data_IF_509086052567
#
_entry.id   IF_509086052567
#
_cell.length_a   1.000
_cell.length_b   1.000
_cell.length_c   1.000
_cell.angle_alpha   90.00
_cell.angle_beta   90.00
_cell.angle_gamma   90.00
#
_symmetry.space_group_name_H-M   'P 1'
#
loop_
_entity.id
_entity.type
_entity.pdbx_description
1 polymer ?
#
# COMPACT_ATOMS: atom_id res chain seq x y z
N UNK A 1 -4.21 28.20 2.22
CA UNK A 1 -4.23 26.73 2.34
C UNK A 1 -3.52 25.85 0.58
N UNK A 2 -3.62 26.37 -0.58
CA UNK A 2 -2.90 26.07 -1.38
C UNK A 2 -1.13 25.72 -0.83
N UNK A 3 -0.62 27.02 -0.38
CA UNK A 3 0.87 26.68 0.00
C UNK A 3 0.86 25.90 1.16
N UNK A 4 0.59 25.69 1.95
CA UNK A 4 0.73 24.87 3.24
C UNK A 4 0.35 23.16 2.93
N UNK A 5 -0.31 23.01 1.71
CA UNK A 5 -0.56 21.78 1.33
C UNK A 5 0.82 21.44 0.23
N UNK A 6 1.41 22.36 -0.40
CA UNK A 6 2.57 22.35 -1.12
C UNK A 6 4.06 22.08 -0.54
N UNK A 7 3.95 23.36 0.26
CA UNK A 7 5.00 23.19 1.41
C UNK A 7 5.13 21.87 2.22
N UNK A 8 4.25 21.08 2.58
CA UNK A 8 4.01 19.98 3.33
C UNK A 8 4.25 18.45 2.33
N UNK A 9 3.65 18.71 1.15
CA UNK A 9 4.11 17.58 -0.13
C UNK A 9 5.34 17.75 -0.50
N UNK A 10 6.22 19.36 -0.17
CA UNK A 10 7.44 19.37 -0.76
C UNK A 10 8.51 18.68 0.60
N UNK A 11 8.08 18.97 1.69
CA UNK A 11 8.55 18.40 3.08
C UNK A 11 9.04 17.00 2.89
N UNK A 12 7.74 16.56 2.43
CA UNK A 12 7.37 14.76 2.80
C UNK A 12 8.60 14.14 1.73
N UNK A 13 8.19 14.81 0.49
CA UNK A 13 8.81 14.26 -0.55
C UNK A 13 10.43 14.54 -0.05
N UNK A 14 10.67 15.63 0.21
CA UNK A 14 12.99 15.50 0.75
C UNK A 14 12.76 14.80 1.43
N UNK A 15 12.05 14.75 3.08
CA UNK A 15 12.29 13.39 3.79
C UNK A 15 12.25 11.96 3.52
N UNK A 16 11.46 11.96 2.51
CA UNK A 16 11.32 10.65 1.72
C UNK A 16 12.89 10.56 0.53
N UNK A 17 13.22 11.25 0.57
CA UNK A 17 14.20 11.09 -0.55
C UNK A 17 15.63 11.13 0.57
N UNK A 18 15.68 11.73 1.19
CA UNK A 18 16.88 11.50 2.37
C UNK A 18 17.01 10.20 3.36
N UNK A 19 15.62 9.62 3.58
CA UNK A 19 15.52 8.19 3.85
C UNK A 19 15.67 7.48 2.84
N UNK A 20 15.22 7.50 1.90
CA UNK A 20 15.52 6.17 0.91
C UNK A 20 17.09 6.78 0.43
N UNK A 21 17.80 8.07 0.77
CA UNK A 21 19.18 7.94 0.64
C UNK A 21 20.39 7.21 1.94
N UNK A 22 20.01 7.38 3.06
CA UNK A 22 20.26 6.68 3.91
C UNK A 22 19.80 5.30 4.32
N UNK A 23 18.66 4.65 3.81
CA UNK A 23 18.55 3.47 3.45
C UNK A 23 19.49 2.96 2.08
N UNK A 24 19.79 3.25 0.91
CA UNK A 24 21.14 3.29 0.35
C UNK A 24 22.35 2.68 0.98
N UNK A 25 22.73 3.58 2.16
CA UNK A 25 23.54 3.86 2.57
C UNK A 25 23.69 2.47 3.51
N UNK A 26 22.70 2.04 4.33
CA UNK A 26 22.94 1.51 5.38
C UNK A 26 22.34 0.25 5.26
N UNK A 27 23.18 -1.11 5.82
CA UNK A 27 22.59 -2.40 5.43
C UNK A 27 24.04 -3.71 5.99
N UNK A 28 23.89 -4.40 5.55
CA UNK A 28 25.11 -5.53 5.55
C UNK A 28 26.49 -5.31 5.66
N UNK A 29 26.63 -4.02 4.60
CA UNK A 29 27.63 -3.20 4.24
C UNK A 29 27.64 -2.04 4.60
N UNK A 30 27.98 -1.49 5.05
CA UNK A 30 28.01 0.24 5.28
C UNK A 30 28.68 1.07 4.19
N UNK A 31 28.13 1.58 3.53
CA UNK A 31 28.55 2.62 2.17
C UNK A 31 28.46 3.75 2.86
N UNK A 32 29.94 4.68 2.13
CA UNK A 32 29.92 6.30 2.39
C UNK A 32 28.75 6.46 1.49
N UNK A 33 27.57 7.50 2.33
CA UNK A 33 26.58 8.09 1.23
C UNK A 33 26.96 9.04 -0.28
N UNK A 34 28.71 9.47 0.21
CA UNK A 34 29.14 9.23 -1.17
C UNK A 34 29.10 8.91 -2.15
N UNK A 35 30.05 7.71 -1.75
CA UNK A 35 29.69 6.49 -2.45
C UNK A 35 28.16 6.10 -3.63
N UNK A 36 27.19 6.52 -2.59
CA UNK A 36 26.30 5.88 -2.88
C UNK A 36 25.30 7.13 -4.12
N UNK A 37 25.97 7.98 -3.83
CA UNK A 37 25.60 9.63 -4.72
C UNK A 37 26.26 9.20 -6.12
N UNK A 38 27.73 8.96 -6.09
CA UNK A 38 28.70 8.84 -6.80
C UNK A 38 27.35 7.72 -7.87
N UNK A 39 27.36 6.35 -7.06
CA UNK A 39 27.16 5.55 -8.16
C UNK A 39 25.62 5.90 -8.39
N UNK A 40 24.45 6.92 -8.40
CA UNK A 40 23.50 7.12 -9.07
C UNK A 40 23.56 8.52 -10.13
N UNK A 41 24.92 9.10 -10.09
CA UNK A 41 25.46 9.93 -11.01
C UNK A 41 26.73 8.99 -12.06
N UNK A 42 26.25 8.13 -12.52
CA UNK A 42 26.62 7.19 -12.43
C UNK A 42 27.70 6.19 -12.96
N UNK A 43 28.70 7.41 -11.64
CA UNK A 43 30.42 6.88 -11.09
C UNK A 43 30.48 5.77 -10.34
N UNK A 44 31.53 5.25 -9.57
CA UNK A 44 31.77 4.34 -8.38
C UNK A 44 32.27 3.10 -9.25
N UNK A 45 32.96 1.87 -7.85
CA UNK A 45 33.23 0.95 -8.19
C UNK A 45 32.25 -0.09 -8.95
N UNK A 46 32.66 -0.84 -9.52
CA UNK A 46 31.54 -2.10 -10.14
C UNK A 46 30.93 -2.96 -8.73
N UNK A 47 31.96 -3.21 -7.84
CA UNK A 47 31.11 -3.89 -6.29
C UNK A 47 29.70 -2.88 -6.23
N UNK A 48 30.51 -1.63 -5.60
CA UNK A 48 29.36 -0.94 -5.14
C UNK A 48 28.12 -0.47 -5.75
N UNK A 49 28.20 -0.45 -7.04
CA UNK A 49 27.33 -0.20 -8.56
C UNK A 49 26.08 -1.30 -8.37
N UNK A 50 26.55 -2.73 -8.62
CA UNK A 50 25.74 -3.65 -8.04
C UNK A 50 24.91 -3.73 -6.97
N UNK A 51 25.39 -3.28 -5.53
CA UNK A 51 24.98 -3.21 -4.28
C UNK A 51 23.78 -2.27 -4.09
N UNK A 52 24.20 -1.12 -4.84
CA UNK A 52 23.17 -0.05 -4.84
C UNK A 52 22.32 -0.50 -5.88
N UNK A 53 22.57 -0.30 -7.25
CA UNK A 53 21.60 -0.35 -7.97
C UNK A 53 20.87 -2.06 -8.21
N UNK A 54 20.87 -2.69 -8.26
CA UNK A 54 20.86 -3.96 -8.50
C UNK A 54 20.01 -4.75 -6.67
N UNK A 55 20.25 -4.25 -5.82
CA UNK A 55 19.66 -5.01 -4.41
C UNK A 55 19.53 -4.09 -3.51
N UNK A 56 19.84 -2.80 -3.36
CA UNK A 56 19.16 -1.73 -2.48
C UNK A 56 18.37 -0.76 -3.62
N UNK A 57 18.84 -0.36 -4.74
CA UNK A 57 17.69 0.71 -4.93
C UNK A 57 16.25 -0.02 -5.91
N UNK A 58 16.04 -1.15 -6.58
CA UNK A 58 14.91 -1.97 -6.52
C UNK A 58 14.12 -1.83 -5.20
N UNK A 59 14.18 -2.30 -4.21
CA UNK A 59 14.13 -2.61 -2.78
C UNK A 59 13.00 -0.80 -2.26
N UNK A 60 14.10 0.01 -2.29
CA UNK A 60 13.44 1.35 -2.04
C UNK A 60 12.69 1.99 -3.04
N UNK A 61 12.71 1.66 -4.41
CA UNK A 61 12.05 2.10 -5.00
C UNK A 61 10.61 1.69 -4.82
N UNK A 62 10.21 0.22 -4.70
CA UNK A 62 9.06 -0.24 -4.60
C UNK A 62 8.81 0.28 -3.38
N UNK A 63 9.41 -0.08 -2.28
CA UNK A 63 8.92 1.12 -0.78
C UNK A 63 8.11 2.58 -1.20
N UNK A 64 9.11 2.75 -1.76
CA UNK A 64 8.45 4.35 -1.94
C UNK A 64 7.09 4.14 -2.73
N UNK A 65 6.87 3.35 -4.00
CA UNK A 65 5.89 3.86 -5.16
C UNK A 65 4.52 2.87 -4.06
N UNK A 66 5.09 1.95 -3.51
CA UNK A 66 4.22 1.09 -2.71
C UNK A 66 3.60 2.08 -1.57
N UNK A 67 4.06 3.06 -0.94
CA UNK A 67 3.72 3.47 -0.03
C UNK A 67 3.06 4.87 -0.75
N UNK A 68 3.45 5.50 -2.01
CA UNK A 68 2.55 6.40 -2.63
C UNK A 68 1.40 5.58 -2.88
N UNK A 69 1.21 4.07 -3.70
CA UNK A 69 -0.39 3.51 -3.99
C UNK A 69 -1.15 3.51 -3.14
N UNK A 70 -0.71 3.18 -1.62
CA UNK A 70 -1.41 2.73 -0.60
C UNK A 70 -2.18 4.10 0.42
N UNK A 71 -1.65 5.36 0.35
CA UNK A 71 -1.55 6.22 0.53
C UNK A 71 -2.72 6.94 -0.14
N UNK A 72 -2.15 6.94 -1.69
CA UNK A 72 -3.62 7.50 -2.66
C UNK A 72 -4.77 6.67 -2.67
N UNK A 73 -4.18 5.50 -2.80
CA UNK A 73 -5.73 4.61 -2.41
C UNK A 73 -6.56 4.70 -0.97
N UNK A 74 -6.14 5.06 0.12
CA UNK A 74 -6.75 5.08 1.46
C UNK A 74 -7.13 6.57 1.31
N UNK A 75 -6.43 7.65 0.71
CA UNK A 75 -7.03 8.95 0.30
C UNK A 75 -8.52 9.27 -0.19
N UNK A 76 -8.54 8.06 -1.36
CA UNK A 76 -9.74 8.05 -2.33
C UNK A 76 -11.03 7.03 -1.09
N UNK A 77 -10.66 6.17 -1.16
CA UNK A 77 -11.47 5.41 -0.33
C UNK A 77 -11.54 6.22 1.11
N UNK A 78 -11.13 7.20 1.56
CA UNK A 78 -12.02 7.99 2.88
C UNK A 78 -12.68 9.03 2.23
N UNK A 79 -12.42 9.53 1.38
CA UNK A 79 -13.02 10.77 0.73
C UNK A 79 -14.67 10.44 0.10
N UNK A 80 -14.39 9.04 -0.70
CA UNK A 80 -15.60 8.30 -1.49
C UNK A 80 -16.63 7.96 -0.17
N UNK A 81 -15.94 7.32 0.68
CA UNK A 81 -16.73 6.73 1.95
C UNK A 81 -17.48 7.48 2.79
N UNK A 82 -16.56 9.05 2.70
CA UNK A 82 -16.48 10.25 3.86
C UNK A 82 -16.86 9.55 5.24
N UNK A 83 -15.44 8.33 4.95
CA UNK A 83 -15.23 7.66 6.56
C UNK A 83 -13.66 7.88 6.92
N UNK A 84 -12.97 8.27 7.93
CA UNK A 84 -11.78 8.64 7.92
C UNK A 84 -11.00 7.10 8.30
N UNK A 85 -11.67 6.05 8.69
CA UNK A 85 -11.50 4.69 9.02
C UNK A 85 -11.07 3.86 7.67
N UNK A 86 -12.20 4.33 6.62
CA UNK A 86 -11.57 3.69 5.38
C UNK A 86 -10.43 3.17 4.71
N UNK A 87 -10.24 1.79 4.64
CA UNK A 87 -8.97 1.75 3.91
C UNK A 87 -9.13 0.19 2.93
N UNK A 88 -8.30 0.13 2.17
CA UNK A 88 -8.30 -1.00 1.31
C UNK A 88 -8.82 -2.45 1.89
N UNK A 89 -8.03 -2.60 2.70
CA UNK A 89 -8.23 -3.51 4.23
C UNK A 89 -9.12 -3.74 4.44
N UNK A 90 -10.51 -2.92 4.87
CA UNK A 90 -11.71 -3.25 5.15
C UNK A 90 -12.56 -3.48 3.89
N UNK A 91 -12.34 -2.96 2.74
CA UNK A 91 -12.99 -3.27 1.54
C UNK A 91 -12.58 -4.34 0.98
N UNK A 92 -11.74 -5.18 1.60
CA UNK A 92 -11.26 -6.66 1.09
C UNK A 92 -10.28 -7.01 0.12
N UNK A 93 -9.54 -5.82 -0.17
CA UNK A 93 -8.64 -5.65 -1.23
C UNK A 93 -7.45 -6.54 -0.67
N UNK A 94 -6.33 -6.61 0.32
CA UNK A 94 -5.87 -7.01 0.12
C UNK A 94 -5.35 -8.38 0.74
N UNK A 95 -7.25 -8.77 1.76
CA UNK A 95 -7.68 -10.02 1.71
C UNK A 95 -7.64 -11.03 0.24
N UNK A 96 -8.51 -10.55 -0.66
CA UNK A 96 -8.48 -10.98 -1.91
C UNK A 96 -7.47 -11.11 -2.59
N UNK A 97 -6.38 -10.07 -2.62
CA UNK A 97 -4.59 -10.22 -3.18
C UNK A 97 -4.07 -11.27 -2.23
N UNK A 98 -4.69 -11.66 -0.86
CA UNK A 98 -3.66 -12.71 -0.01
C UNK A 98 -4.08 -14.17 -0.80
N UNK A 99 -5.66 -13.76 -0.80
CA UNK A 99 -6.03 -15.54 -0.95
C UNK A 99 -5.63 -15.74 -2.77
N UNK A 100 -5.69 -14.71 -3.56
CA UNK A 100 -5.18 -14.81 -4.89
C UNK A 100 -3.49 -15.64 -4.94
N UNK A 101 -2.58 -14.80 -4.30
CA UNK A 101 -1.25 -14.95 -3.68
C UNK A 101 -0.36 -16.35 -3.37
N UNK A 102 -1.10 -16.80 -2.29
CA UNK A 102 -1.18 -17.23 -1.38
C UNK A 102 -2.06 -18.92 -2.30
N UNK A 103 -3.19 -18.79 -3.10
CA UNK A 103 -3.71 -19.88 -3.97
C UNK A 103 -2.45 -20.09 -4.89
N UNK A 104 -1.65 -19.62 -5.90
CA UNK A 104 -0.90 -19.05 -7.03
C UNK A 104 0.44 -20.42 -6.01
N UNK A 105 1.03 -20.04 -4.62
CA UNK A 105 1.96 -20.46 -4.04
C UNK A 105 1.79 -22.11 -4.01
N UNK A 106 0.97 -22.42 -3.34
CA UNK A 106 0.38 -23.17 -2.66
C UNK A 106 -0.12 -24.35 -3.47
N UNK A 107 -0.88 -24.28 -4.80
CA UNK A 107 -1.35 -25.15 -5.93
C UNK A 107 -0.35 -25.10 -6.33
N UNK A 108 0.52 -23.79 -7.01
CA UNK A 108 2.08 -24.64 -7.77
C UNK A 108 3.17 -25.77 -7.11
N UNK A 109 3.21 -25.49 -5.74
CA UNK A 109 3.62 -26.38 -4.96
C UNK A 109 3.02 -28.05 -4.76
N UNK A 110 2.38 -28.18 -5.05
CA UNK A 110 1.60 -29.26 -4.94
C UNK A 110 1.41 -29.77 -6.23
N UNK A 111 1.37 -29.50 -7.28
CA UNK A 111 1.24 -30.27 -8.42
C UNK A 111 2.81 -30.88 -9.01
N UNK A 112 3.83 -30.78 -8.12
CA UNK A 112 5.15 -31.35 -8.59
C UNK A 112 5.71 -30.29 -9.69
N UNK A 113 5.38 -29.33 -10.02
CA UNK A 113 5.84 -28.46 -11.15
C UNK A 113 6.41 -27.08 -9.83
N UNK A 114 7.74 -26.89 -9.60
CA UNK A 114 8.44 -25.96 -9.41
C UNK A 114 7.56 -24.95 -9.58
N UNK A 115 6.98 -24.32 -9.73
CA UNK A 115 6.55 -22.87 -10.33
C UNK A 115 8.11 -22.21 -9.56
N UNK A 116 9.30 -22.07 -10.40
CA UNK A 116 10.89 -21.85 -10.32
C UNK A 116 10.41 -20.58 -11.60
N UNK A 117 11.49 -19.64 -10.87
CA UNK A 117 11.95 -18.64 -11.74
C UNK A 117 10.63 -17.41 -12.19
N UNK A 118 10.53 -17.40 -13.81
CA UNK A 118 9.95 -16.05 -14.38
C UNK A 118 8.46 -16.26 -13.96
N UNK A 119 8.22 -17.64 -13.91
CA UNK A 119 6.54 -18.17 -13.46
C UNK A 119 5.92 -17.36 -12.39
N UNK A 120 6.37 -17.96 -11.76
CA UNK A 120 6.40 -17.40 -10.04
C UNK A 120 6.62 -15.91 -10.13
N UNK A 121 7.67 -15.31 -10.49
CA UNK A 121 7.88 -13.59 -10.54
C UNK A 121 6.47 -12.75 -10.96
N UNK A 122 5.74 -13.48 -11.73
CA UNK A 122 4.82 -12.96 -12.82
C UNK A 122 3.83 -13.91 -11.85
N UNK A 123 3.19 -14.99 -11.37
CA UNK A 123 2.13 -15.41 -11.64
C UNK A 123 1.74 -15.17 -10.25
N UNK A 124 2.52 -14.57 -8.92
CA UNK A 124 2.16 -14.35 -7.70
C UNK A 124 1.35 -12.90 -7.86
N UNK A 125 2.15 -11.93 -8.42
CA UNK A 125 1.90 -10.24 -8.41
C UNK A 125 0.31 -10.17 -9.35
N UNK A 126 0.13 -10.79 -10.43
CA UNK A 126 -1.08 -11.31 -10.98
C UNK A 126 -2.02 -11.51 -10.08
N UNK A 127 -1.62 -12.57 -9.46
CA UNK A 127 -3.06 -13.67 -8.64
C UNK A 127 -3.59 -12.42 -7.61
N UNK A 128 -2.36 -11.96 -6.72
CA UNK A 128 -2.61 -10.71 -6.19
C UNK A 128 -3.85 -9.70 -6.63
N UNK A 129 -3.00 -9.39 -7.79
CA UNK A 129 -3.92 -8.27 -8.12
C UNK A 129 -5.18 -8.32 -8.71
N UNK A 130 -5.66 -9.87 -9.33
CA UNK A 130 -6.74 -10.21 -9.49
C UNK A 130 -7.86 -10.89 -8.56
N UNK A 131 -6.97 -11.61 -7.46
CA UNK A 131 -7.74 -11.70 -6.17
C UNK A 131 -8.63 -10.25 -5.68
N UNK A 132 -7.80 -9.64 -5.28
CA UNK A 132 -8.44 -7.70 -4.84
C UNK A 132 -9.42 -7.51 -5.69
N UNK A 133 -9.34 -7.30 -7.27
CA UNK A 133 -10.58 -6.95 -8.10
C UNK A 133 -11.33 -7.56 -7.89
N UNK A 134 -11.18 -9.33 -7.71
CA UNK A 134 -12.72 -10.17 -7.78
C UNK A 134 -13.50 -9.70 -5.88
N UNK A 135 -12.00 -9.46 -5.18
CA UNK A 135 -12.81 -8.77 -3.96
C UNK A 135 -13.83 -7.84 -3.86
N UNK A 136 -13.49 -6.71 -4.48
CA UNK A 136 -13.47 -5.71 -4.75
C UNK A 136 -14.82 -5.40 -5.68
N UNK A 137 -15.24 -6.45 -6.80
CA UNK A 137 -16.28 -6.56 -7.23
C UNK A 137 -17.38 -7.35 -6.78
N UNK A 138 -17.13 -7.85 -6.13
CA UNK A 138 -18.13 -8.85 -4.73
C UNK A 138 -18.03 -8.11 -3.74
N UNK A 139 -17.51 -6.89 -3.03
CA UNK A 139 -18.14 -6.64 -2.24
C UNK A 139 -18.78 -4.96 -2.66
N UNK A 140 -18.49 -4.30 -4.07
CA UNK A 140 -19.45 -3.85 -4.91
C UNK A 140 -20.52 -3.75 -5.26
N UNK A 141 -20.03 -5.34 -5.84
CA UNK A 141 -22.06 -6.15 -6.55
C UNK A 141 -23.00 -6.08 -5.50
N UNK A 142 -22.47 -6.57 -3.77
CA UNK A 142 -23.19 -7.01 -3.06
C UNK A 142 -23.89 -5.74 -2.31
N UNK A 143 -22.71 -4.78 -2.37
CA UNK A 143 -22.87 -3.32 -1.17
C UNK A 143 -24.15 -2.62 -2.21
N UNK A 144 -24.75 -2.62 -3.97
CA UNK A 144 -25.57 -1.98 -4.09
C UNK A 144 -27.03 -2.67 -4.12
N UNK A 145 -28.15 -1.53 -3.42
CA UNK A 145 -29.34 -1.63 -3.38
C UNK A 145 -30.15 -0.64 -4.23
N UNK A 146 -30.70 -1.16 -4.60
CA UNK A 146 -31.81 -0.26 -5.67
C UNK A 146 -30.56 0.68 -6.29
N UNK A 147 -29.55 0.56 -6.79
CA UNK A 147 -29.18 0.99 -7.80
C UNK A 147 -27.83 2.13 -6.83
N UNK A 148 -28.08 2.46 -5.63
CA UNK A 148 -26.94 3.10 -4.55
C UNK A 148 -26.25 2.12 -4.14
N UNK A 149 -25.59 2.86 -3.60
CA UNK A 149 -24.04 2.17 -3.03
C UNK A 149 -24.31 2.39 -1.33
N UNK A 150 -24.75 1.97 -0.29
CA UNK A 150 -24.23 2.10 1.10
C UNK A 150 -23.12 2.01 1.72
N UNK A 151 -22.47 3.05 2.13
CA UNK A 151 -21.31 2.92 2.88
C UNK A 151 -21.51 2.13 4.16
N UNK A 152 -21.98 1.65 5.03
CA UNK A 152 -22.07 0.94 5.70
C UNK A 152 -22.14 -0.20 5.67
N UNK A 153 -23.54 -0.88 4.41
CA UNK A 153 -22.96 -2.13 3.54
C UNK A 153 -21.39 -2.47 3.45
N UNK A 154 -20.58 -1.53 3.01
CA UNK A 154 -19.71 -1.57 1.93
C UNK A 154 -19.10 -2.24 3.08
N UNK A 155 -18.63 -1.41 3.98
CA UNK A 155 -18.03 -1.86 5.43
C UNK A 155 -18.50 -3.36 5.89
N UNK A 156 -19.49 -3.54 6.33
CA UNK A 156 -20.03 -5.10 6.39
C UNK A 156 -20.03 -6.08 5.54
N UNK A 157 -20.23 -5.99 4.64
CA UNK A 157 -19.54 -6.80 3.63
C UNK A 157 -18.27 -6.95 3.28
N UNK A 158 -17.78 -6.13 3.22
CA UNK A 158 -15.99 -6.21 2.85
C UNK A 158 -15.59 -6.33 4.25
N UNK A 159 -15.69 -6.65 5.64
CA UNK A 159 -15.33 -7.41 6.50
C UNK A 159 -15.64 -8.77 6.70
N UNK A 160 -16.90 -9.04 5.64
CA UNK A 160 -17.53 -10.30 5.47
C UNK A 160 -16.72 -11.12 4.92
N UNK A 161 -16.46 -10.48 3.16
CA UNK A 161 -15.45 -10.99 1.90
C UNK A 161 -14.13 -10.93 2.48
N UNK A 162 -13.15 -9.99 3.50
CA UNK A 162 -12.42 -10.05 4.10
C UNK A 162 -11.82 -11.49 5.16
N UNK A 163 -13.09 -11.93 6.02
CA UNK A 163 -12.81 -13.09 6.94
C UNK A 163 -13.01 -14.69 5.61
N UNK A 164 -13.75 -14.39 5.08
CA UNK A 164 -14.03 -15.66 3.76
C UNK A 164 -12.70 -15.32 3.16
N UNK A 165 -11.96 -14.50 2.37
CA UNK A 165 -10.95 -14.74 1.92
C UNK A 165 -9.37 -15.43 3.29
N UNK A 166 -9.68 -14.71 4.22
CA UNK A 166 -8.90 -15.21 4.84
C UNK A 166 -8.92 -16.87 5.56
N UNK A 167 -10.21 -16.97 5.89
CA UNK A 167 -10.30 -18.15 6.16
C UNK A 167 -9.96 -19.73 4.89
N UNK A 168 -10.25 -19.02 3.48
CA UNK A 168 -9.61 -20.08 2.60
C UNK A 168 -8.20 -19.70 2.40
N UNK A 169 -7.37 -18.40 2.69
CA UNK A 169 -5.67 -18.61 2.96
C UNK A 169 -5.32 -19.53 4.21
N UNK A 170 -5.99 -19.86 5.10
CA UNK A 170 -5.91 -20.45 6.46
C UNK A 170 -6.13 -21.96 5.85
N UNK A 171 -6.74 -21.91 5.08
CA UNK A 171 -7.28 -23.09 4.34
C UNK A 171 -6.44 -23.87 3.52
N UNK A 172 -5.51 -22.94 2.25
CA UNK A 172 -4.61 -23.67 1.44
C UNK A 172 -3.38 -23.70 2.49
N UNK A 173 -3.11 -22.86 3.67
CA UNK A 173 -1.46 -22.83 4.39
C UNK A 173 -2.06 -24.33 5.07
N UNK A 174 -2.67 -25.15 5.26
CA UNK A 174 -3.49 -26.52 5.95
C UNK A 174 -3.04 -27.37 4.65
N UNK A 175 -3.67 -27.98 3.67
CA UNK A 175 -3.34 -28.53 2.12
C UNK A 175 -1.58 -28.67 1.77
N UNK A 176 -1.14 -26.85 2.17
CA UNK A 176 -0.04 -26.78 1.28
C UNK A 176 1.06 -27.88 1.93
N UNK A 177 2.24 -27.99 1.56
CA UNK A 177 3.63 -28.60 1.77
C UNK A 177 4.43 -27.43 2.81
N UNK A 178 4.74 -27.70 3.95
CA UNK A 178 5.62 -26.82 4.67
C UNK A 178 6.24 -25.90 4.28
N UNK A 179 7.29 -25.77 3.40
CA UNK A 179 7.98 -25.22 2.94
C UNK A 179 7.07 -23.71 1.95
N UNK A 180 5.83 -24.45 1.19
CA UNK A 180 5.11 -23.59 0.26
C UNK A 180 4.09 -22.76 1.48
N UNK A 181 3.81 -23.32 2.64
CA UNK A 181 2.90 -22.36 3.62
C UNK A 181 4.31 -21.49 4.62
N UNK A 182 5.57 -21.98 4.90
CA UNK A 182 6.74 -20.82 5.11
C UNK A 182 6.78 -19.71 3.71
N UNK A 183 6.34 -19.65 2.43
CA UNK A 183 6.86 -19.13 1.47
C UNK A 183 5.75 -17.77 1.54
N UNK A 184 4.56 -18.97 1.69
CA UNK A 184 2.91 -17.64 1.75
C UNK A 184 2.92 -17.08 2.94
N UNK A 185 3.15 -17.60 4.03
CA UNK A 185 3.22 -16.91 5.64
C UNK A 185 4.28 -15.55 5.75
N UNK A 186 5.47 -15.89 4.95
CA UNK A 186 6.45 -14.62 4.80
C UNK A 186 5.87 -13.67 3.86
N UNK A 187 5.43 -14.03 2.71
CA UNK A 187 4.25 -13.58 1.75
C UNK A 187 3.52 -12.23 2.45
N UNK A 188 2.87 -12.75 3.19
CA UNK A 188 1.22 -12.33 4.06
C UNK A 188 2.12 -11.41 5.30
N UNK A 189 3.33 -11.61 5.55
CA UNK A 189 3.74 -10.78 6.38
C UNK A 189 4.18 -9.33 5.97
N UNK A 190 3.99 -9.27 4.45
CA UNK A 190 4.04 -7.83 3.79
C UNK A 190 5.61 -7.66 4.00
N UNK A 191 6.72 -7.53 2.90
CA UNK A 191 8.52 -7.71 2.75
C UNK A 191 8.55 -7.24 1.84
N UNK A 192 9.46 -6.05 1.86
CA UNK A 192 10.42 -5.07 1.13
C UNK A 192 11.54 -6.44 0.68
N UNK A 193 11.62 -7.29 1.40
CA UNK A 193 13.09 -8.03 1.24
C UNK A 193 13.01 -8.78 -0.25
N UNK A 194 14.28 -8.77 -0.67
CA UNK A 194 14.65 -9.31 -1.73
C UNK A 194 13.90 -9.16 -3.12
N UNK A 195 13.08 -7.42 -3.22
CA UNK A 195 12.56 -6.93 -4.13
C UNK A 195 13.29 -6.42 -5.32
N UNK A 196 12.72 -6.83 -6.19
CA UNK A 196 13.77 -6.49 -7.95
C UNK A 196 12.82 -5.78 -8.66
N UNK A 197 13.36 -4.79 -9.28
CA UNK A 197 12.67 -4.26 -10.54
C UNK A 197 11.27 -4.89 -10.88
N UNK A 198 11.37 -6.03 -11.34
CA UNK A 198 10.34 -7.02 -11.68
C UNK A 198 9.22 -6.49 -10.92
N UNK A 199 9.69 -6.16 -9.34
CA UNK A 199 8.35 -5.99 -8.57
C UNK A 199 7.95 -4.48 -8.69
N UNK A 200 8.78 -3.11 -8.53
CA UNK A 200 8.73 -1.90 -8.92
C UNK A 200 8.26 -1.56 -10.05
N UNK A 201 8.09 -2.25 -11.32
CA UNK A 201 8.24 -1.63 -12.35
C UNK A 201 6.53 -1.84 -12.45
N UNK A 202 5.69 -2.98 -12.28
CA UNK A 202 4.17 -2.64 -12.06
C UNK A 202 3.91 -1.96 -11.38
N UNK A 203 4.10 -1.77 -10.31
CA UNK A 203 3.64 -0.39 -9.35
C UNK A 203 3.44 0.76 -9.72
N UNK A 204 5.23 1.12 -10.05
CA UNK A 204 5.80 2.19 -11.31
C UNK A 204 4.46 2.84 -12.03
N UNK A 205 3.91 1.64 -13.02
CA UNK A 205 3.09 1.87 -14.03
C UNK A 205 1.87 2.29 -13.30
N UNK A 206 1.24 1.97 -12.02
CA UNK A 206 -0.07 2.07 -12.12
C UNK A 206 0.29 3.43 -11.58
N UNK A 207 1.08 4.01 -10.23
CA UNK A 207 1.07 4.86 -10.23
C UNK A 207 0.99 6.50 -11.19
N UNK A 208 1.69 6.11 -12.17
CA UNK A 208 2.42 7.46 -12.82
C UNK A 208 1.23 7.37 -13.77
N UNK A 209 0.08 6.82 -14.35
CA UNK A 209 -0.78 6.80 -14.47
C UNK A 209 -1.75 6.77 -13.96
N UNK A 210 -2.10 6.40 -12.65
CA UNK A 210 -3.42 6.36 -11.97
C UNK A 210 -3.57 7.81 -11.12
N UNK A 211 -2.31 8.03 -10.54
CA UNK A 211 -2.64 9.37 -9.69
C UNK A 211 -2.77 10.49 -10.54
N UNK A 212 -2.01 10.82 -11.60
CA UNK A 212 -2.29 12.22 -12.45
C UNK A 212 -3.82 11.86 -12.90
N UNK A 213 -4.30 10.73 -12.78
CA UNK A 213 -5.92 10.33 -13.56
C UNK A 213 -6.97 10.83 -12.29
N UNK A 214 -6.26 10.62 -10.96
CA UNK A 214 -6.70 10.26 -9.78
C UNK A 214 -6.89 12.21 -9.24
N UNK A 215 -5.80 12.96 -10.03
CA UNK A 215 -5.30 14.32 -9.64
C UNK A 215 -6.73 15.07 -9.98
N UNK A 216 -7.17 14.80 -11.53
CA UNK A 216 -7.76 15.48 -12.54
C UNK A 216 -9.12 15.60 -12.06
N UNK A 217 -9.60 14.41 -10.67
CA UNK A 217 -10.93 14.74 -10.51
C UNK A 217 -10.85 15.20 -8.80
N UNK A 218 -9.72 16.16 -8.80
CA UNK A 218 -9.96 16.56 -7.24
C UNK A 218 -10.86 17.48 -7.22
N UNK A 219 -11.38 18.24 -8.33
CA UNK A 219 -13.16 19.54 -7.80
C UNK A 219 -13.45 18.14 -7.39
N UNK A 220 -14.23 17.22 -8.54
CA UNK A 220 -15.37 16.51 -7.97
C UNK A 220 -14.97 15.50 -6.69
N UNK A 221 -14.01 15.52 -6.18
CA UNK A 221 -13.45 14.47 -4.70
C UNK A 221 -13.75 15.78 -3.89
N UNK A 222 -13.81 16.86 -3.96
CA UNK A 222 -14.27 18.28 -3.15
C UNK A 222 -15.58 18.20 -3.13
N UNK A 223 -16.05 18.06 -4.62
CA UNK A 223 -17.96 18.21 -4.00
C UNK A 223 -18.34 16.85 -3.27
N UNK A 224 -17.96 15.61 -3.96
CA UNK A 224 -18.11 14.58 -3.15
C UNK A 224 -18.59 14.91 -1.67
N UNK A 225 -17.44 15.31 -1.01
CA UNK A 225 -17.44 15.46 0.52
C UNK A 225 -18.96 16.32 1.36
N UNK A 226 -19.15 17.17 -0.01
CA UNK A 226 -20.34 18.22 0.77
C UNK A 226 -21.45 18.00 0.57
N UNK A 227 -21.69 16.15 0.22
CA UNK A 227 -22.99 15.81 -0.31
C UNK A 227 -23.16 15.24 -1.36
N UNK A 228 -23.81 14.19 -1.83
CA UNK A 228 -24.26 13.95 -2.94
C UNK A 228 -25.56 14.40 -3.82
N UNK A 229 -26.26 15.24 -3.14
CA UNK A 229 -27.34 16.11 -3.33
C UNK A 229 -26.41 17.38 -4.18
N UNK A 230 -25.44 18.34 -2.99
CA UNK A 230 -24.77 19.11 -3.76
C UNK A 230 -24.08 19.20 -4.61
N UNK A 231 -23.00 17.76 -5.03
CA UNK A 231 -22.25 17.20 -5.77
C UNK A 231 -23.30 17.22 -7.13
N UNK A 232 -24.49 16.41 -6.83
CA UNK A 232 -24.96 16.68 -8.31
C UNK A 232 -25.69 18.02 -8.97
N UNK A 233 -25.84 18.90 -8.02
CA UNK A 233 -25.70 19.94 -8.29
C UNK A 233 -25.22 20.63 -8.75
N UNK A 234 -24.04 20.90 -8.25
CA UNK A 234 -22.54 21.38 -8.99
C UNK A 234 -22.64 20.72 -10.55
N UNK A 235 -23.38 19.67 -10.85
CA UNK A 235 -22.84 19.57 -12.27
C UNK A 235 -22.38 17.72 -12.29
N UNK A 236 -21.77 17.45 -10.94
CA UNK A 236 -20.93 15.72 -10.87
C UNK A 236 -21.69 15.07 -11.34
N UNK A 237 -21.21 13.64 -12.08
CA UNK A 237 -21.97 12.46 -12.34
C UNK A 237 -21.60 11.43 -11.40
N UNK A 238 -22.10 12.10 -10.11
CA UNK A 238 -21.65 11.29 -8.79
C UNK A 238 -21.17 9.51 -8.82
N UNK A 239 -22.66 8.95 -9.33
CA UNK A 239 -22.23 7.48 -9.65
C UNK A 239 -21.03 6.93 -10.63
N UNK A 240 -20.54 7.71 -11.23
CA UNK A 240 -19.56 7.51 -12.72
C UNK A 240 -17.99 7.67 -11.73
N UNK A 241 -18.35 8.78 -11.34
CA UNK A 241 -16.95 9.46 -10.57
C UNK A 241 -16.77 8.66 -9.59
N UNK A 242 -17.38 8.42 -8.01
CA UNK A 242 -17.10 7.13 -7.40
C UNK A 242 -16.74 5.99 -7.84
N UNK A 243 -17.86 5.51 -8.66
CA UNK A 243 -17.58 4.00 -9.35
C UNK A 243 -15.72 4.08 -9.92
N UNK A 244 -15.39 5.06 -11.07
CA UNK A 244 -13.56 5.14 -11.64
C UNK A 244 -13.03 5.71 -10.58
N UNK A 245 -13.01 6.08 -9.37
CA UNK A 245 -12.10 6.50 -8.47
C UNK A 245 -12.44 5.14 -7.62
N UNK A 246 -13.13 4.55 -6.84
CA UNK A 246 -12.96 3.41 -6.67
C UNK A 246 -12.23 2.49 -7.44
N UNK A 247 -12.34 2.00 -8.59
CA UNK A 247 -11.55 1.40 -9.57
C UNK A 247 -10.13 1.97 -9.42
N UNK A 248 -9.97 2.73 -9.56
CA UNK A 248 -8.41 3.73 -9.41
C UNK A 248 -7.48 3.10 -7.68
N UNK A 249 -8.41 3.45 -6.68
CA UNK A 249 -7.89 3.46 -5.33
C UNK A 249 -7.75 1.49 -5.04
N UNK A 250 -8.83 1.01 -5.83
CA UNK A 250 -8.13 -0.68 -5.72
C UNK A 250 -7.44 -1.00 -6.36
N UNK A 251 -7.30 -0.51 -7.52
CA UNK A 251 -5.60 -1.19 -8.81
C UNK A 251 -4.77 -0.62 -7.92
N UNK A 252 -4.04 0.70 -7.47
CA UNK A 252 -3.53 0.99 -6.21
C UNK A 252 -3.09 0.16 -5.58
N UNK A 253 -4.07 -0.43 -4.61
CA UNK A 253 -3.50 -1.13 -3.32
C UNK A 253 -3.46 -2.48 -4.10
N UNK A 254 -4.27 -3.37 -4.95
CA UNK A 254 -3.83 -4.53 -5.33
C UNK A 254 -2.73 -4.58 -5.83
N UNK A 255 -2.27 -3.23 -6.62
CA UNK A 255 -0.52 -3.43 -7.53
C UNK A 255 0.28 -3.05 -6.18
N UNK A 256 -0.15 -2.17 -4.89
CA UNK A 256 1.32 -1.92 -4.08
C UNK A 256 0.84 -3.31 -3.26
N UNK A 257 0.01 -4.32 -3.18
CA UNK A 257 0.26 -5.65 -2.28
C UNK A 257 0.74 -6.72 -3.09
N UNK A 258 0.68 -6.46 -4.56
CA UNK A 258 1.32 -7.21 -4.96
C UNK A 258 2.82 -7.18 -5.37
N UNK A 259 3.42 -6.26 -5.31
CA UNK A 259 4.44 -5.36 -5.40
C UNK A 259 5.35 -5.68 -3.81
N UNK A 260 4.77 -5.76 -2.71
CA UNK A 260 5.82 -5.99 -1.10
C UNK A 260 4.50 -6.52 0.13
N UNK A 261 3.50 -7.42 -0.97
CA UNK A 261 3.02 -8.31 0.07
C UNK A 261 1.94 -7.23 0.65
N UNK A 262 1.04 -7.90 1.68
CA UNK A 262 -0.04 -6.74 2.31
C UNK A 262 0.85 -6.11 3.66
N UNK A 263 0.74 -4.61 3.76
CA UNK A 263 0.95 -3.93 4.55
C UNK A 263 0.16 -2.83 4.67
N UNK A 264 -0.11 -3.05 6.10
CA UNK A 264 -0.98 -2.79 6.85
C UNK A 264 -1.16 -1.42 7.45
N UNK A 265 -2.20 -0.39 7.54
CA UNK A 265 -2.28 1.26 8.33
C UNK A 265 -1.33 2.08 7.44
N UNK A 266 -0.93 1.85 6.31
CA UNK A 266 -0.28 2.92 5.54
C UNK A 266 -1.47 3.60 5.09
N UNK A 267 -2.33 3.01 4.45
CA UNK A 267 -3.52 3.64 3.72
C UNK A 267 -4.25 4.08 4.66
N UNK A 268 -4.48 3.97 5.90
CA UNK A 268 -5.14 4.10 6.86
C UNK A 268 -4.85 5.53 7.47
N UNK A 269 -3.40 5.45 7.64
CA UNK A 269 -2.64 6.62 9.00
C UNK A 269 -2.58 7.60 7.93
N UNK A 270 -1.34 7.66 6.30
CA UNK A 270 -0.94 8.72 5.77
C UNK A 270 -2.43 9.50 5.40
N UNK A 271 -3.47 9.21 5.22
CA UNK A 271 -4.38 10.16 4.50
C UNK A 271 -4.83 10.86 5.98
N UNK A 272 -4.73 10.21 6.61
CA UNK A 272 -5.28 11.16 8.40
C UNK A 272 -4.25 12.50 8.81
N UNK A 273 -3.64 11.87 8.42
CA UNK A 273 -2.05 12.98 9.60
C UNK A 273 -2.00 13.85 7.95
N UNK A 274 -1.96 13.44 6.59
CA UNK A 274 -2.01 14.29 5.71
C UNK A 274 -3.29 15.58 5.90
N UNK A 275 -4.43 15.62 6.32
CA UNK A 275 -5.51 16.22 5.94
C UNK A 275 -5.43 16.69 7.58
N UNK A 276 -4.82 16.44 8.77
CA UNK A 276 -4.73 17.16 9.96
C UNK A 276 -3.49 18.01 9.51
N UNK A 277 -2.09 17.68 9.27
CA UNK A 277 -1.38 18.84 9.15
C UNK A 277 -1.78 19.68 7.96
N UNK A 278 -2.00 19.31 6.74
CA UNK A 278 -2.79 20.24 5.56
C UNK A 278 -4.22 21.29 6.19
N UNK A 279 -5.01 20.89 7.50
CA UNK A 279 -6.24 21.30 7.64
C UNK A 279 -7.09 21.74 6.58
N UNK A 280 -7.24 20.55 5.83
CA UNK A 280 -8.51 19.93 4.25
C UNK A 280 -9.48 19.53 5.14
N UNK A 281 -10.70 19.69 4.67
CA UNK A 281 -11.43 18.98 4.86
C UNK A 281 -11.66 17.14 3.91
N UNK A 282 -10.57 17.05 3.68
CA UNK A 282 -10.03 16.14 2.57
C UNK A 282 -9.00 15.86 2.81
N UNK A 283 -8.46 14.36 2.75
CA UNK A 283 -7.23 14.35 2.57
C UNK A 283 -6.59 14.43 1.56
N UNK A 284 -5.30 15.31 1.28
CA UNK A 284 -4.74 15.91 0.19
C UNK A 284 -3.93 15.07 -0.95
N UNK A 285 -4.30 14.35 -1.75
CA UNK A 285 -3.78 13.03 -2.82
C UNK A 285 -2.14 13.27 -2.73
N UNK A 286 -1.75 14.55 -3.39
CA UNK A 286 0.01 14.55 -3.14
C UNK A 286 0.29 14.38 -1.94
N UNK A 287 -0.12 15.08 -0.89
CA UNK A 287 0.58 15.14 0.31
C UNK A 287 0.61 13.76 1.25
N UNK A 288 -0.79 13.08 0.78
CA UNK A 288 -0.85 11.80 1.24
C UNK A 288 -0.06 10.84 0.90
N UNK A 289 0.32 10.88 -1.00
CA UNK A 289 0.82 10.32 -1.56
C UNK A 289 2.85 10.06 -0.89
N UNK A 290 3.42 11.33 -0.59
CA UNK A 290 4.85 11.52 -0.74
C UNK A 290 4.59 10.87 1.29
N UNK A 291 4.14 11.43 1.74
CA UNK A 291 4.01 11.08 3.17
C UNK A 291 3.81 9.10 3.28
N UNK A 292 3.28 8.48 2.74
CA UNK A 292 2.79 7.45 2.29
C UNK A 292 4.18 6.76 1.84
N UNK A 293 4.88 7.55 1.14
CA UNK A 293 6.00 7.15 0.37
C UNK A 293 7.25 7.15 1.78
N UNK A 294 6.69 8.22 2.70
CA UNK A 294 7.99 8.15 3.72
C UNK A 294 7.98 7.38 5.01
N UNK A 295 6.42 6.78 5.11
CA UNK A 295 6.11 6.09 6.14
C UNK A 295 6.89 4.52 5.53
N UNK A 296 6.79 3.94 4.84
CA UNK A 296 7.08 3.10 4.06
C UNK A 296 8.62 2.57 4.08
N UNK A 297 9.13 3.45 3.75
CA UNK A 297 10.85 3.64 3.38
C UNK A 297 11.21 3.64 4.97
N UNK A 298 10.84 4.64 6.05
CA UNK A 298 11.16 4.85 7.31
C UNK A 298 10.67 3.40 7.75
N UNK A 299 9.65 2.34 7.68
CA UNK A 299 9.26 1.65 8.45
C UNK A 299 10.36 0.41 7.88
N UNK A 300 10.36 0.64 6.57
CA UNK A 300 11.81 -0.37 5.88
C UNK A 300 13.01 -0.29 6.46
N UNK A 301 13.22 1.15 6.70
CA UNK A 301 14.23 1.45 7.31
C UNK A 301 14.67 0.71 8.78
N UNK A 302 13.40 0.79 9.43
CA UNK A 302 13.29 0.40 11.30
C UNK A 302 13.49 -1.47 10.84
N UNK A 303 12.62 -2.01 10.02
CA UNK A 303 12.35 -3.28 9.96
C UNK A 303 13.46 -4.23 9.27
N UNK A 304 14.47 -3.28 8.89
CA UNK A 304 15.88 -4.20 8.72
C UNK A 304 16.79 -3.58 9.53
N UNK A 305 17.52 -2.28 10.08
CA UNK A 305 18.19 -2.15 11.46
C UNK A 305 17.96 -2.22 12.50
N UNK A 306 16.20 -2.10 12.85
CA UNK A 306 16.03 -2.26 14.22
C UNK A 306 16.19 -3.06 15.61
N UNK A 307 16.30 -4.27 15.09
CA UNK A 307 16.48 -5.27 16.12
C UNK A 307 18.05 -5.18 16.24
N UNK A 308 19.00 -4.83 15.11
CA UNK A 308 20.18 -4.83 15.33
C UNK A 308 21.15 -3.59 16.20
N UNK A 309 20.09 -2.21 16.17
CA UNK A 309 20.60 -1.00 16.94
C UNK A 309 19.85 -1.59 18.51
N UNK A 310 19.15 -2.05 18.37
CA UNK A 310 18.31 -2.82 19.64
C UNK A 310 19.34 -3.97 20.74
N UNK A 311 20.33 -4.32 19.71
CA UNK A 311 21.11 -5.62 19.96
C UNK A 311 20.97 -6.88 20.30
N UNK A 312 19.78 -7.16 19.34
CA UNK A 312 18.66 -8.60 19.79
C UNK A 312 19.07 -9.49 18.92
N UNK A 313 19.34 -9.12 17.59
CA UNK A 313 20.50 -10.03 17.01
C UNK A 313 20.28 -9.52 15.55
N UNK A 314 20.90 -10.21 14.37
CA UNK A 314 21.00 -9.43 13.14
C UNK A 314 19.59 -9.71 12.06
N UNK A 315 18.43 -10.34 12.32
CA UNK A 315 17.42 -10.77 11.84
C UNK A 315 16.58 -9.69 11.05
N UNK A 316 15.89 -9.47 9.87
CA UNK A 316 15.04 -7.88 9.38
C UNK A 316 13.38 -8.77 9.62
N UNK A 317 13.16 -7.93 10.41
CA UNK A 317 11.65 -7.75 10.73
C UNK A 317 10.96 -7.92 9.71
N UNK A 318 9.81 -8.25 8.65
CA UNK A 318 9.07 -8.01 7.56
C UNK A 318 8.17 -6.42 8.16
N UNK A 319 8.24 -5.43 6.54
CA UNK A 319 7.73 -4.05 7.12
C UNK A 319 6.50 -3.73 7.33
N UNK A 320 5.08 -5.14 7.20
CA UNK A 320 4.21 -4.97 7.63
C UNK A 320 3.99 -5.28 8.95
N UNK A 321 4.57 -5.64 9.55
CA UNK A 321 4.97 -6.20 11.04
C UNK A 321 5.29 -4.78 11.66
N UNK A 322 6.30 -3.69 11.30
CA UNK A 322 6.44 -2.63 11.36
C UNK A 322 5.37 -1.40 11.33
N UNK A 323 4.32 -1.43 10.30
CA UNK A 323 3.66 -0.52 9.79
C UNK A 323 2.52 -1.03 10.89
N UNK A 324 2.32 -2.06 11.33
CA UNK A 324 1.05 -3.05 12.53
C UNK A 324 1.12 -1.95 13.82
N UNK A 325 2.66 -2.37 14.23
CA UNK A 325 3.11 -2.32 15.17
C UNK A 325 3.29 -0.61 15.57
N UNK A 326 3.03 0.71 14.62
CA UNK A 326 2.99 1.90 14.76
C UNK A 326 1.32 2.34 14.44
N UNK A 327 0.99 1.55 13.85
CA UNK A 327 -0.47 2.15 13.06
C UNK A 327 -1.76 1.71 13.74
N UNK A 328 -1.58 0.24 15.15
CA UNK A 328 -2.01 0.33 15.59
C UNK A 328 -2.98 1.22 17.10
N UNK A 329 -1.61 1.65 17.57
CA UNK A 329 -1.65 2.67 18.93
C UNK A 329 -2.42 4.22 18.39
N UNK A 330 -1.82 4.10 16.80
CA UNK A 330 -2.31 5.68 16.46
C UNK A 330 -3.96 4.83 16.16
N UNK A 331 -3.95 3.93 15.83
CA UNK A 331 -6.32 4.02 15.38
C UNK A 331 -6.85 3.84 16.71
N UNK A 332 -6.47 3.03 17.59
CA UNK A 332 -6.82 3.23 19.48
C UNK A 332 -7.20 4.75 19.79
N UNK A 333 -5.44 5.44 19.90
CA UNK A 333 -6.10 6.87 20.22
C UNK A 333 -6.83 7.60 19.31
N UNK A 334 -7.26 7.55 18.05
CA UNK A 334 -7.62 7.80 17.26
C UNK A 334 -9.65 7.91 17.85
N UNK A 335 -9.85 6.41 17.89
CA UNK A 335 -11.02 5.88 18.27
C UNK A 335 -11.48 7.00 19.95
N UNK A 336 -10.23 6.37 20.89
CA UNK A 336 -10.63 6.94 22.14
C UNK A 336 -10.75 8.85 22.07
N UNK A 337 -10.40 9.47 21.12
CA UNK A 337 -10.70 10.85 20.55
C UNK A 337 -12.10 11.27 19.87
N UNK A 338 -12.54 10.57 19.35
CA UNK A 338 -13.49 10.89 18.92
C UNK A 338 -14.85 10.04 20.11
N UNK A 339 -14.79 8.97 20.97
CA UNK A 339 -15.55 9.41 22.09
C UNK A 339 -15.60 10.40 23.12
N UNK A 340 -14.91 11.04 22.74
CA UNK A 340 -14.41 12.25 24.21
C UNK A 340 -15.18 13.09 23.60
N UNK A 341 -14.72 13.56 22.05
CA UNK A 341 -16.01 14.75 21.30
C UNK A 341 -17.63 14.65 21.37
N UNK A 342 -17.91 13.21 21.72
CA UNK A 342 -19.62 13.66 21.95
C UNK A 342 -20.08 13.89 23.50
#
# INVERSE_FOLDING_TARGET
>A
MKSRTVALSILFAALAVVIALISLSVGTTKLPIADVVEVLLGGGRRGTRLVVLELRLPRVATGLLVGIAFGVSGALLQTLSRNPLASPDIVGVNSGASAGAVAVIVLAGTGGGNISGAAAKVGIPLAAVLGGLIATLIVGALSVRRGVVDAGRVVLIGVGVAAAANSLVAWMLVIGDVNDAGRAAAWLAGSLNARAWSDAIPVLIAVVFLLPVAMMFNRDLSALVLGDDVASSLGVRVARIRLGLLVIATVLAAMATAGAGPIAFVALVAPQIAQRLTRMERPPLLTTAMLGALFVVLADLLARNGLQWLRVGPYELPVGVVTAACGAPYLLHLIGRQQKGR
#
